data_IF_852239062514
#
_entry.id   IF_852239062514
#
_cell.length_a   1.000
_cell.length_b   1.000
_cell.length_c   1.000
_cell.angle_alpha   90.00
_cell.angle_beta   90.00
_cell.angle_gamma   90.00
#
_symmetry.space_group_name_H-M   'P 1'
#
loop_
_entity.id
_entity.type
_entity.pdbx_description
1 polymer ?
#
# COMPACT_ATOMS: atom_id res chain seq x y z
N UNK A 1 15.99 11.04 16.38
CA UNK A 1 17.50 10.08 16.29
C UNK A 1 18.40 9.83 14.99
N UNK A 2 17.93 9.17 14.12
CA UNK A 2 18.47 9.30 12.62
C UNK A 2 19.20 10.60 12.14
N UNK A 3 17.99 11.53 12.30
CA UNK A 3 18.34 13.02 11.47
C UNK A 3 19.15 14.16 12.38
N UNK A 4 19.00 13.72 13.80
CA UNK A 4 19.70 14.05 14.76
C UNK A 4 21.08 14.16 14.82
N UNK A 5 21.56 12.77 14.24
CA UNK A 5 22.90 12.48 14.14
C UNK A 5 23.36 13.15 12.60
N UNK A 6 22.36 12.79 11.54
CA UNK A 6 22.80 13.53 10.66
C UNK A 6 21.94 14.70 9.68
N UNK A 7 22.33 15.97 10.42
CA UNK A 7 21.39 16.88 9.87
C UNK A 7 22.01 17.24 8.38
N UNK A 8 22.70 16.41 7.32
CA UNK A 8 23.02 16.63 6.24
C UNK A 8 22.03 16.20 5.51
N UNK A 9 21.13 14.98 5.93
CA UNK A 9 20.26 14.31 5.38
C UNK A 9 18.95 15.03 5.39
N UNK A 10 18.37 15.17 3.87
CA UNK A 10 16.74 15.26 3.42
C UNK A 10 16.18 14.22 3.60
N UNK A 11 15.04 13.61 4.14
CA UNK A 11 14.22 12.90 4.01
C UNK A 11 13.16 13.09 4.58
N UNK A 12 12.50 12.10 3.40
CA UNK A 12 10.55 12.27 3.09
C UNK A 12 10.54 11.00 3.47
N UNK A 13 9.04 10.94 4.49
CA UNK A 13 8.60 9.84 5.02
C UNK A 13 7.06 9.90 4.23
N UNK A 14 7.07 8.90 3.64
CA UNK A 14 5.76 8.65 3.17
C UNK A 14 4.81 7.18 3.82
N UNK A 15 4.24 7.54 4.55
CA UNK A 15 3.36 6.40 5.24
C UNK A 15 1.89 5.89 4.39
N UNK A 16 1.91 5.08 3.83
CA UNK A 16 1.26 4.05 3.01
C UNK A 16 0.20 3.52 4.08
N UNK A 17 -1.45 3.60 3.74
CA UNK A 17 -1.86 2.53 3.95
C UNK A 17 -2.28 1.42 3.83
N UNK A 18 -3.47 1.24 3.12
CA UNK A 18 -3.31 -0.19 2.61
C UNK A 18 -3.45 -0.50 0.87
N UNK A 19 -2.42 0.03 -0.02
CA UNK A 19 -2.38 0.13 -1.17
C UNK A 19 -2.79 -1.18 -1.98
N UNK A 20 -3.75 -1.01 -3.01
CA UNK A 20 -4.80 -2.00 -3.63
C UNK A 20 -4.83 -1.73 -5.11
N UNK A 21 -5.31 -2.83 -6.04
CA UNK A 21 -5.63 -1.89 -7.31
C UNK A 21 -4.32 -2.66 -8.22
N UNK A 22 -4.51 -2.84 -9.09
CA UNK A 22 -3.07 -2.98 -10.22
C UNK A 22 -2.98 -2.06 -11.58
N UNK A 23 -1.90 -1.74 -12.44
CA UNK A 23 -2.07 -1.01 -13.63
C UNK A 23 -3.22 -1.06 -14.33
N UNK A 24 -3.85 -0.13 -14.64
CA UNK A 24 -4.98 0.18 -15.63
C UNK A 24 -5.37 -1.15 -16.79
N UNK A 25 -3.72 -1.48 -17.71
CA UNK A 25 -3.61 -2.47 -18.92
C UNK A 25 -3.87 -3.71 -18.54
N UNK A 26 -3.74 -3.74 -17.13
CA UNK A 26 -3.66 -5.36 -16.34
C UNK A 26 -2.59 -6.16 -16.63
N UNK A 27 -1.59 -5.15 -17.14
CA UNK A 27 -0.38 -6.30 -17.00
C UNK A 27 0.55 -6.09 -16.47
N UNK A 28 0.21 -5.79 -15.45
CA UNK A 28 1.16 -5.70 -13.95
C UNK A 28 0.09 -5.31 -12.78
N UNK A 29 0.36 -5.99 -11.62
CA UNK A 29 -0.16 -6.31 -10.38
C UNK A 29 0.41 -6.91 -9.38
N UNK A 30 -0.62 -6.88 -7.99
CA UNK A 30 0.35 -7.76 -7.26
C UNK A 30 -0.25 -9.62 -7.73
N UNK A 31 1.01 -10.39 -7.97
CA UNK A 31 0.72 -11.39 -7.72
C UNK A 31 1.90 -12.69 -6.66
N UNK A 32 1.25 -12.99 -5.24
CA UNK A 32 1.86 -13.25 -4.34
C UNK A 32 2.11 -14.57 -4.82
N UNK A 33 3.07 -15.19 -4.14
CA UNK A 33 3.58 -16.55 -4.39
C UNK A 33 2.78 -17.43 -3.29
N UNK A 34 1.81 -18.13 -3.64
CA UNK A 34 1.17 -19.19 -2.57
C UNK A 34 -0.20 -18.34 -2.64
N UNK A 35 -0.78 -18.51 -0.95
CA UNK A 35 -1.81 -17.81 -0.37
C UNK A 35 -1.39 -16.30 0.04
N UNK A 36 -2.04 -15.40 -0.18
CA UNK A 36 -1.47 -14.31 0.23
C UNK A 36 -2.25 -13.93 1.88
N UNK A 37 -1.38 -13.13 2.09
CA UNK A 37 -2.01 -12.82 3.59
C UNK A 37 -2.63 -11.07 3.57
N UNK A 38 -2.62 -10.77 2.18
CA UNK A 38 -3.23 -9.19 2.47
C UNK A 38 -4.68 -9.21 1.05
N UNK A 39 -5.67 -8.83 1.84
CA UNK A 39 -7.23 -9.26 1.49
C UNK A 39 -7.74 -8.70 0.37
N UNK A 40 -6.40 -8.05 -0.69
CA UNK A 40 -7.40 -8.04 -2.04
C UNK A 40 -6.69 -9.00 -2.77
N UNK A 41 -5.41 -9.54 -2.71
CA UNK A 41 -5.14 -10.34 -3.36
C UNK A 41 -5.37 -11.98 -3.44
N UNK A 42 -5.66 -11.87 -1.84
CA UNK A 42 -6.83 -13.09 -1.83
C UNK A 42 -7.91 -13.17 -2.51
N UNK A 43 -8.63 -12.10 -2.24
CA UNK A 43 -9.76 -11.63 -2.62
C UNK A 43 -9.68 -11.80 -4.42
N UNK A 44 -8.52 -11.58 -4.85
CA UNK A 44 -8.34 -11.72 -6.52
C UNK A 44 -8.40 -13.28 -6.72
N UNK A 45 -7.60 -14.15 -5.96
CA UNK A 45 -7.21 -15.31 -6.20
C UNK A 45 -8.02 -15.80 -5.91
N UNK A 46 -9.23 -15.71 -5.04
CA UNK A 46 -11.04 -16.80 -4.98
C UNK A 46 -11.89 -16.34 -6.14
N UNK A 47 -11.91 -15.02 -6.44
CA UNK A 47 -12.36 -14.81 -8.00
C UNK A 47 -12.11 -15.58 -9.31
N UNK A 48 -10.83 -15.96 -9.25
CA UNK A 48 -10.33 -16.56 -10.31
C UNK A 48 -9.83 -18.11 -10.07
N UNK A 49 -10.75 -18.66 -9.11
CA UNK A 49 -10.68 -19.86 -8.79
C UNK A 49 -9.66 -20.31 -8.35
N UNK A 50 -8.55 -20.04 -7.30
CA UNK A 50 -7.40 -20.37 -7.26
C UNK A 50 -7.33 -20.82 -6.01
N UNK A 51 -8.25 -20.52 -5.03
CA UNK A 51 -9.00 -20.75 -3.96
C UNK A 51 -9.84 -20.69 -3.42
N UNK A 52 -10.97 -21.42 -2.48
CA UNK A 52 -12.59 -21.80 -2.65
C UNK A 52 -13.21 -20.62 -2.24
N UNK A 53 -13.04 -19.95 -0.96
CA UNK A 53 -12.96 -18.88 -0.48
C UNK A 53 -12.51 -17.67 0.42
N UNK A 54 -12.44 -16.51 0.53
CA UNK A 54 -12.06 -15.78 1.77
C UNK A 54 -12.42 -16.32 2.93
N UNK A 55 -11.24 -16.09 3.70
CA UNK A 55 -11.59 -16.42 5.02
C UNK A 55 -11.63 -14.72 5.47
N UNK A 56 -12.38 -14.38 6.22
CA UNK A 56 -12.69 -13.05 7.17
C UNK A 56 -12.34 -13.04 8.92
N UNK A 57 -11.18 -12.44 8.63
CA UNK A 57 -10.48 -12.71 10.20
C UNK A 57 -11.06 -11.73 11.32
N UNK A 58 -11.99 -12.34 11.87
CA UNK A 58 -12.47 -11.15 13.11
C UNK A 58 -13.59 -10.22 12.65
N UNK A 59 -14.85 -10.75 13.33
CA UNK A 59 -16.50 -10.25 13.24
C UNK A 59 -16.89 -9.40 14.33
N UNK A 60 -15.97 -9.19 15.72
CA UNK A 60 -16.25 -8.32 16.41
C UNK A 60 -15.66 -7.20 17.01
N UNK A 61 -14.96 -6.93 16.18
CA UNK A 61 -14.25 -5.11 16.23
C UNK A 61 -15.53 -4.27 16.36
N UNK A 62 -15.65 -3.45 17.07
CA UNK A 62 -16.31 -2.15 17.20
C UNK A 62 -16.20 -0.95 16.40
N UNK A 63 -17.12 -1.93 14.77
CA UNK A 63 -16.79 -1.30 14.08
C UNK A 63 -18.13 -1.55 13.03
N UNK A 64 -18.73 -0.91 12.44
CA UNK A 64 -19.85 -0.85 11.44
C UNK A 64 -19.53 -1.83 10.48
N UNK A 65 -18.46 -2.40 10.30
CA UNK A 65 -18.33 -3.23 8.79
C UNK A 65 -16.90 -3.37 8.57
N UNK A 66 -16.17 -3.25 9.74
CA UNK A 66 -14.43 -3.60 9.61
C UNK A 66 -13.64 -2.47 8.78
N UNK A 67 -13.58 -1.60 8.90
CA UNK A 67 -13.08 -0.21 8.03
C UNK A 67 -11.75 -0.61 7.56
N UNK A 68 -11.02 -0.51 6.48
CA UNK A 68 -10.23 -0.06 6.21
C UNK A 68 -9.91 1.16 4.74
N UNK A 69 -8.70 1.58 5.24
CA UNK A 69 -8.22 3.12 4.45
C UNK A 69 -7.81 2.35 2.57
N UNK A 70 -8.14 1.78 1.87
CA UNK A 70 -7.44 1.47 0.35
C UNK A 70 -7.19 2.70 -0.19
N UNK A 71 -6.17 2.72 -0.68
CA UNK A 71 -5.32 3.11 -1.64
C UNK A 71 -4.89 2.72 -2.83
N UNK A 72 -5.56 3.31 -4.35
CA UNK A 72 -5.10 2.75 -5.69
C UNK A 72 -3.47 2.90 -5.80
N UNK A 73 -2.92 1.81 -6.03
CA UNK A 73 -1.30 1.52 -6.40
C UNK A 73 -0.70 2.60 -6.69
N UNK A 74 -1.16 3.23 -8.08
CA UNK A 74 -0.74 3.59 -9.34
C UNK A 74 -0.85 5.31 -8.64
N UNK A 75 -1.69 6.06 -7.62
CA UNK A 75 -1.71 7.07 -6.69
C UNK A 75 -0.80 6.79 -5.90
N UNK A 76 -0.62 6.27 -5.17
CA UNK A 76 1.13 5.75 -4.23
C UNK A 76 2.11 6.11 -5.35
N UNK A 77 2.17 5.48 -6.45
CA UNK A 77 3.27 5.61 -7.13
C UNK A 77 3.58 7.43 -7.85
N UNK A 78 2.59 8.07 -8.09
CA UNK A 78 2.10 9.76 -8.24
C UNK A 78 2.57 10.05 -7.15
N UNK A 79 2.04 9.31 -6.01
CA UNK A 79 2.63 9.76 -4.76
C UNK A 79 4.29 10.15 -4.28
N UNK A 80 4.53 9.60 -5.05
CA UNK A 80 5.99 8.86 -5.10
C UNK A 80 6.94 9.82 -6.20
N UNK A 81 6.31 10.23 -7.02
CA UNK A 81 6.66 11.08 -8.18
C UNK A 81 6.99 12.36 -7.74
N UNK A 82 5.67 13.28 -7.04
CA UNK A 82 5.51 14.55 -6.38
C UNK A 82 6.21 14.62 -5.14
N UNK A 83 6.52 13.55 -4.08
CA UNK A 83 7.84 13.61 -3.11
C UNK A 83 9.24 13.76 -3.57
N UNK A 84 9.45 12.94 -5.01
CA UNK A 84 10.83 12.94 -5.39
C UNK A 84 10.78 14.61 -5.69
N UNK A 85 9.98 15.36 -6.87
CA UNK A 85 9.66 16.61 -7.06
C UNK A 85 9.94 17.46 -5.99
N UNK A 86 9.48 17.54 -4.79
CA UNK A 86 9.12 18.06 -3.46
C UNK A 86 10.89 17.91 -2.90
N UNK A 87 11.31 16.80 -2.71
CA UNK A 87 12.82 16.28 -2.24
C UNK A 87 13.83 17.52 -3.03
N UNK A 88 13.86 17.22 -4.11
CA UNK A 88 14.52 18.56 -4.86
C UNK A 88 14.45 19.70 -4.40
N UNK A 89 14.18 20.07 -3.99
CA UNK A 89 13.54 21.55 -2.96
C UNK A 89 14.23 21.82 -1.42
N UNK A 90 14.81 20.48 -1.30
CA UNK A 90 15.64 20.10 0.07
C UNK A 90 14.71 20.61 0.96
N UNK A 91 13.37 19.86 1.39
CA UNK A 91 12.35 20.32 1.84
C UNK A 91 11.55 19.38 3.17
N UNK A 92 12.82 18.27 3.36
CA UNK A 92 12.44 17.00 4.05
C UNK A 92 12.39 17.22 5.04
N UNK A 93 12.37 16.12 6.43
CA UNK A 93 12.95 16.53 7.75
C UNK A 93 14.27 16.88 7.85
N UNK A 94 14.41 17.63 8.73
CA UNK A 94 16.02 17.84 9.24
C UNK A 94 15.87 18.01 10.40
#
# INVERSE_FOLDING_TARGET
DTIVAHPEWNIILLRYFNPVGAHKTGLIGEDPIGKSNNLMPYIAQVAVGRLPYVNILGTHYDTTDGARDYIHVVDVAIGHIAAMKQFEMNCGLK
#
